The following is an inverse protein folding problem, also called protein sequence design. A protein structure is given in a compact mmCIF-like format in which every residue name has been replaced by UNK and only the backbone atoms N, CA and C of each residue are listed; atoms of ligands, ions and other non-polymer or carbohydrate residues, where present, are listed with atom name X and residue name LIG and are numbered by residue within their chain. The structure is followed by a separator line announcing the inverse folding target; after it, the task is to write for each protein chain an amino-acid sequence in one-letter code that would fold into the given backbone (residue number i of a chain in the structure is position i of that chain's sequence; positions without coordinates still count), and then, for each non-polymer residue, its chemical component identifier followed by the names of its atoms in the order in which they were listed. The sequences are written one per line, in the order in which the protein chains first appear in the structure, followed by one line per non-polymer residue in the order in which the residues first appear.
data_IF_170653538688
#
_entry.id   IF_170653538688
#
_cell.length_a   1.000
_cell.length_b   1.000
_cell.length_c   1.000
_cell.angle_alpha   90.00
_cell.angle_beta   90.00
_cell.angle_gamma   90.00
#
_symmetry.space_group_name_H-M   'P 1'
#
loop_
_entity.id
_entity.type
_entity.pdbx_description
1 polymer ?
#
# COMPACT_ATOMS: atom_id res chain seq x y z
N UNK A 1 -13.52 24.71 -5.69
CA UNK A 1 -12.48 23.97 -5.61
C UNK A 1 -12.87 22.87 -4.80
N UNK A 2 -12.73 21.66 -5.40
CA UNK A 2 -13.43 20.87 -4.37
C UNK A 2 -12.56 19.51 -3.38
N UNK A 3 -12.75 20.21 -2.44
CA UNK A 3 -11.86 19.70 -1.12
C UNK A 3 -11.79 18.47 -1.24
N UNK A 4 -12.70 17.61 -1.88
CA UNK A 4 -12.45 15.92 -2.14
C UNK A 4 -11.40 15.23 -3.15
N UNK A 5 -11.58 16.37 -4.33
CA UNK A 5 -10.72 16.29 -5.73
C UNK A 5 -8.91 16.50 -4.86
N UNK A 6 -9.23 17.16 -4.00
CA UNK A 6 -7.74 17.39 -3.11
C UNK A 6 -7.22 16.38 -2.41
N UNK A 7 -8.13 16.00 -1.64
CA UNK A 7 -7.29 14.86 -0.71
C UNK A 7 -7.22 13.38 -1.62
N UNK A 8 -8.23 13.42 -2.72
CA UNK A 8 -8.20 11.83 -3.30
C UNK A 8 -6.50 12.18 -4.24
N UNK A 9 -6.17 13.82 -4.81
CA UNK A 9 -5.20 13.91 -5.34
C UNK A 9 -4.03 13.81 -4.52
N UNK A 10 -4.16 14.13 -3.37
CA UNK A 10 -2.94 13.83 -2.29
C UNK A 10 -2.49 12.24 -1.98
N UNK A 11 -3.52 11.44 -2.05
CA UNK A 11 -3.48 10.21 -1.26
C UNK A 11 -2.66 9.31 -2.83
N UNK A 12 -3.09 9.97 -3.74
CA UNK A 12 -2.84 9.03 -5.17
C UNK A 12 -1.18 9.87 -5.04
N UNK A 13 -0.75 11.11 -5.24
CA UNK A 13 0.60 11.20 -4.93
C UNK A 13 1.30 10.17 -4.15
N UNK A 14 0.90 10.62 -2.95
CA UNK A 14 1.92 9.74 -1.58
C UNK A 14 2.22 8.14 -2.20
N UNK A 15 1.31 7.59 -2.43
CA UNK A 15 1.35 5.92 -2.50
C UNK A 15 1.92 6.08 -4.09
N UNK A 16 1.79 6.81 -4.86
CA UNK A 16 2.57 6.41 -6.23
C UNK A 16 3.94 6.77 -5.53
N UNK A 17 4.40 7.57 -5.06
CA UNK A 17 5.87 8.16 -4.28
C UNK A 17 6.30 6.55 -3.65
N UNK A 18 5.24 5.96 -2.79
CA UNK A 18 6.22 4.88 -2.01
C UNK A 18 6.17 3.57 -2.89
N UNK A 19 5.30 3.60 -4.01
CA UNK A 19 5.23 2.60 -4.71
C UNK A 19 6.73 3.03 -5.28
N UNK A 20 7.18 3.77 -6.15
CA UNK A 20 8.23 4.39 -6.88
C UNK A 20 9.28 4.04 -6.26
N UNK A 21 9.14 4.50 -4.53
CA UNK A 21 10.53 4.65 -3.80
C UNK A 21 10.77 2.77 -3.77
N UNK A 22 9.69 2.13 -3.75
CA UNK A 22 9.97 0.42 -3.59
C UNK A 22 10.67 -0.09 -4.65
N UNK A 23 10.28 0.32 -5.59
CA UNK A 23 10.77 0.23 -7.53
C UNK A 23 12.14 0.38 -7.79
N UNK A 24 12.54 1.40 -7.45
CA UNK A 24 13.72 1.86 -7.33
C UNK A 24 14.97 2.08 -6.34
N UNK A 25 14.44 1.50 -4.90
CA UNK A 25 15.07 1.58 -4.02
C UNK A 25 15.44 0.25 -3.87
N UNK A 26 15.10 -0.98 -4.21
CA UNK A 26 14.59 -2.25 -3.79
C UNK A 26 14.75 -2.71 -2.45
N UNK A 27 14.08 -1.59 -2.37
CA UNK A 27 13.41 -2.10 -0.62
C UNK A 27 12.36 -2.43 -0.62
N UNK A 28 11.79 -3.03 0.32
CA UNK A 28 10.43 -3.66 0.70
C UNK A 28 9.59 -3.09 1.56
N UNK A 29 7.99 -3.49 0.96
CA UNK A 29 6.97 -3.24 2.10
C UNK A 29 7.73 -2.82 2.94
N UNK A 30 7.77 -3.52 3.92
CA UNK A 30 8.34 -3.57 5.58
C UNK A 30 9.28 -2.25 5.81
N UNK A 31 9.88 -1.81 4.62
CA UNK A 31 11.23 -1.33 4.77
C UNK A 31 10.57 0.26 5.20
N UNK A 32 9.54 0.66 3.96
CA UNK A 32 9.08 1.89 3.57
C UNK A 32 8.13 2.35 4.09
N UNK A 33 6.68 1.56 3.51
CA UNK A 33 5.35 1.44 3.99
C UNK A 33 5.10 1.52 5.26
N UNK A 34 5.43 0.28 6.14
CA UNK A 34 5.40 0.14 7.28
C UNK A 34 6.28 0.59 7.95
N UNK A 35 7.60 1.29 7.73
CA UNK A 35 8.29 1.87 8.19
C UNK A 35 7.67 3.37 8.88
N UNK A 36 6.82 4.17 7.51
CA UNK A 36 6.27 5.28 7.38
C UNK A 36 4.83 5.38 8.24
N UNK A 37 4.17 4.37 8.21
CA UNK A 37 3.27 4.16 9.21
C UNK A 37 2.89 3.74 10.47
N UNK A 38 4.38 3.28 10.81
CA UNK A 38 4.41 3.11 12.10
C UNK A 38 5.41 4.37 13.18
N UNK A 39 6.05 5.60 11.96
CA UNK A 39 6.11 6.68 12.48
C UNK A 39 5.35 7.45 12.08
N UNK A 40 3.57 6.84 11.81
CA UNK A 40 2.35 7.72 11.84
C UNK A 40 2.71 8.96 10.89
N UNK A 41 3.80 8.89 9.97
CA UNK A 41 3.99 9.81 8.57
C UNK A 41 3.29 9.38 7.50
N UNK A 42 2.41 8.21 7.54
CA UNK A 42 0.94 8.06 6.76
C UNK A 42 -0.21 7.30 7.48
N UNK A 43 -1.53 7.65 7.29
CA UNK A 43 -2.63 7.67 8.09
C UNK A 43 -3.23 6.14 7.19
N UNK A 44 -4.25 5.28 7.94
CA UNK A 44 -5.11 4.21 7.38
C UNK A 44 -5.69 4.43 5.34
N UNK A 45 -6.06 5.44 5.29
CA UNK A 45 -6.84 5.78 4.44
C UNK A 45 -5.30 5.89 3.72
N UNK A 46 -4.30 6.37 4.01
CA UNK A 46 -3.25 6.34 2.60
C UNK A 46 -2.61 4.92 2.45
N UNK A 47 -2.10 4.15 3.89
CA UNK A 47 -2.07 2.49 3.91
C UNK A 47 -2.79 1.97 2.49
N UNK A 48 -4.45 2.52 2.31
CA UNK A 48 -5.17 1.61 1.57
C UNK A 48 -4.97 1.86 0.57
N UNK A 49 -4.96 2.96 0.43
CA UNK A 49 -4.53 4.01 -1.28
C UNK A 49 -3.66 3.17 -1.89
N UNK A 50 -2.03 2.83 -1.22
CA UNK A 50 -0.92 2.31 -1.25
C UNK A 50 -1.16 0.84 -2.62
N UNK A 51 -2.13 -0.06 -1.42
CA UNK A 51 -2.61 -1.28 -1.64
C UNK A 51 -3.28 -1.31 -2.55
N UNK A 52 -4.71 -0.51 -2.86
CA UNK A 52 -5.31 -0.31 -3.88
C UNK A 52 -4.83 -0.51 -5.36
N UNK A 53 -3.57 0.46 -5.41
CA UNK A 53 -3.20 1.06 -6.70
C UNK A 53 -2.11 -0.15 -6.99
N UNK A 54 -1.57 -0.55 -5.97
CA UNK A 54 -0.70 -1.88 -6.19
C UNK A 54 -1.60 -3.20 -7.32
N UNK A 55 -2.55 -3.53 -6.41
CA UNK A 55 -3.45 -4.24 -6.58
C UNK A 55 -4.50 -3.83 -8.19
N UNK A 56 -4.65 -1.93 -8.54
CA UNK A 56 -5.04 -2.41 -9.23
C UNK A 56 -4.03 -2.02 -10.71
N UNK A 57 -2.56 -1.97 -10.66
CA UNK A 57 -1.47 -1.73 -11.82
C UNK A 57 -1.29 -3.82 -11.78
N UNK A 58 -1.38 -4.63 -10.87
CA UNK A 58 -1.42 -6.65 -10.98
C UNK A 58 -2.94 -6.98 -11.34
N UNK A 59 -4.31 -6.20 -11.41
CA UNK A 59 -5.15 -6.85 -11.91
C UNK A 59 -6.08 -7.46 -10.38
N UNK A 60 -5.79 -7.10 -9.39
CA UNK A 60 -6.42 -7.34 -8.07
C UNK A 60 -5.94 -9.09 -7.22
N UNK A 61 -4.92 -9.21 -7.77
CA UNK A 61 -4.07 -10.51 -7.07
C UNK A 61 -2.73 -10.33 -6.24
N UNK A 62 -3.56 -10.95 -5.04
CA UNK A 62 -2.69 -10.70 -3.84
C UNK A 62 -0.80 -11.42 -3.98
N UNK A 63 -1.41 -12.23 -4.31
CA UNK A 63 0.08 -13.18 -4.54
C UNK A 63 0.82 -12.68 -5.63
N UNK A 64 0.62 -11.68 -6.91
CA UNK A 64 0.98 -10.95 -7.56
C UNK A 64 1.25 -9.63 -7.06
N UNK A 65 1.23 -9.17 -5.76
CA UNK A 65 1.38 -7.86 -4.88
C UNK A 65 2.94 -7.88 -4.23
N UNK A 66 3.07 -9.35 -4.05
CA UNK A 66 4.04 -9.48 -2.92
C UNK A 66 5.14 -8.87 -4.03
N UNK A 67 6.21 -9.90 -5.19
CA UNK A 67 7.16 -9.53 -5.66
C UNK A 67 6.85 -7.62 -6.62
N UNK A 68 5.78 -6.81 -6.83
CA UNK A 68 5.10 -5.76 -6.50
C UNK A 68 5.89 -4.64 -5.67
N UNK A 69 5.87 -5.32 -3.98
CA UNK A 69 5.78 -4.54 -3.09
C UNK A 69 7.46 -4.87 -2.62
N UNK A 70 8.34 -6.10 -3.22
CA UNK A 70 9.64 -6.69 -3.42
C UNK A 70 9.30 -7.22 -1.33
N UNK A 71 8.04 -8.01 -1.85
CA UNK A 71 7.90 -8.84 -0.42
C UNK A 71 7.87 -10.74 -0.80
N UNK A 72 9.14 -10.98 -0.18
CA UNK A 72 9.20 -12.23 -0.28
C UNK A 72 8.16 -13.17 0.18
N UNK A 73 7.92 -14.68 -0.44
CA UNK A 73 6.40 -15.16 -0.57
C UNK A 73 6.63 -15.97 0.96
N UNK A 74 7.58 -15.92 2.16
CA UNK A 74 7.35 -16.07 3.12
C UNK A 74 6.90 -15.30 4.37
N UNK A 75 6.74 -14.15 3.64
CA UNK A 75 6.11 -13.35 4.41
C UNK A 75 4.63 -12.65 3.89
N UNK A 76 4.64 -13.67 3.10
CA UNK A 76 2.98 -13.51 2.68
C UNK A 76 1.62 -13.48 3.86
N UNK A 77 1.75 -14.35 4.91
CA UNK A 77 0.89 -14.15 6.01
C UNK A 77 1.09 -13.43 7.00
N UNK A 78 2.41 -12.73 7.20
CA UNK A 78 2.73 -11.80 7.88
C UNK A 78 2.32 -10.41 7.38
N UNK A 79 2.48 -10.28 6.27
CA UNK A 79 1.71 -9.52 5.12
C UNK A 79 -0.22 -9.37 5.49
N UNK A 80 -0.15 -10.23 5.11
CA UNK A 80 -2.02 -10.52 5.12
C UNK A 80 -2.58 -10.12 6.84
N UNK A 81 -1.95 -10.79 7.82
CA UNK A 81 -2.13 -10.40 8.82
C UNK A 81 -2.21 -9.24 8.91
N UNK A 82 -1.31 -7.94 8.73
CA UNK A 82 -0.60 -6.73 8.71
C UNK A 82 -2.00 -5.98 8.15
N UNK A 83 -2.46 -6.39 7.11
CA UNK A 83 -3.35 -5.50 6.84
C UNK A 83 -4.85 -5.72 7.48
N UNK A 84 -5.25 -7.11 7.63
CA UNK A 84 -5.87 -7.70 8.12
C UNK A 84 -6.57 -6.83 9.69
N UNK A 85 -5.02 -6.33 10.32
CA UNK A 85 -5.34 -6.10 11.73
C UNK A 85 -5.66 -4.52 11.68
N UNK A 86 -5.13 -4.01 10.87
CA UNK A 86 -5.81 -2.59 10.10
C UNK A 86 -7.20 -2.15 9.30
N UNK A 87 -7.55 -3.67 9.03
CA UNK A 87 -8.91 -3.46 8.69
C UNK A 87 -8.97 -3.30 7.08
N UNK A 88 -7.70 -3.34 6.53
CA UNK A 88 -7.89 -3.44 5.26
C UNK A 88 -8.32 -4.74 4.74
N UNK A 89 -9.73 -4.88 4.45
CA UNK A 89 -10.17 -6.24 3.88
C UNK A 89 -10.50 -5.46 2.52
N UNK A 90 -10.46 -7.02 1.47
CA UNK A 90 -10.65 -7.00 0.03
C UNK A 90 -12.83 -6.44 0.11
N UNK A 91 -13.36 -6.47 1.13
CA UNK A 91 -14.79 -6.61 1.06
C UNK A 91 -15.17 -4.88 1.50
N UNK A 92 -14.31 -4.03 1.45
CA UNK A 92 -14.29 -2.47 1.25
C UNK A 92 -14.57 -1.94 0.06
N UNK A 93 -14.43 -2.78 -1.14
CA UNK A 93 -13.75 -2.58 -2.44
C UNK A 93 -14.95 -3.47 -3.33
N UNK A 94 -16.22 -3.22 -2.91
CA UNK A 94 -17.29 -3.15 -3.37
C UNK A 94 -18.21 -2.29 -3.73
#
# INVERSE_FOLDING_TARGET
MNVIQYTHNHYINIAEELARKMTESRKSFWEIVHREFSRKNISKPELRQVVYIGLKHIGYCWKKLLPYFNIQESDYKKFMNFLNKQGITLSCFK
#
